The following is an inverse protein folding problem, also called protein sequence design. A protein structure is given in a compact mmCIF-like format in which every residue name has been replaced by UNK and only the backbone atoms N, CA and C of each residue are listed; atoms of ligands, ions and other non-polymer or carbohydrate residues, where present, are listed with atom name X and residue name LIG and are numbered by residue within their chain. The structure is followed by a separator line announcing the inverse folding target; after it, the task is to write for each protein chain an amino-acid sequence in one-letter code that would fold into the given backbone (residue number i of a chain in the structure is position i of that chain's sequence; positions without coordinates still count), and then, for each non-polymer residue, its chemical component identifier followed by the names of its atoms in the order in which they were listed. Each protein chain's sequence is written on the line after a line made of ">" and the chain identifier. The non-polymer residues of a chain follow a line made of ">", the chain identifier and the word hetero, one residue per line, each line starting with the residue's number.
data_IF_206894176900
#
_entry.id   IF_206894176900
#
_cell.length_a   1.000
_cell.length_b   1.000
_cell.length_c   1.000
_cell.angle_alpha   90.00
_cell.angle_beta   90.00
_cell.angle_gamma   90.00
#
_symmetry.space_group_name_H-M   'P 1'
#
loop_
_entity.id
_entity.type
_entity.pdbx_description
1 polymer ?
#
# COMPACT_ATOMS: atom_id res chain seq x y z
N UNK A 1 -6.52 4.88 16.16
CA UNK A 1 -7.75 4.10 16.48
C UNK A 1 -7.21 2.23 16.59
N UNK A 2 -8.26 1.85 17.68
CA UNK A 2 -7.49 0.17 17.72
C UNK A 2 -7.65 -0.98 17.07
N UNK A 3 -8.90 -0.67 15.85
CA UNK A 3 -8.93 -1.38 14.95
C UNK A 3 -8.31 -1.36 13.75
N UNK A 4 -7.25 -0.83 13.41
CA UNK A 4 -7.00 -0.74 11.97
C UNK A 4 -5.34 -1.51 12.00
N UNK A 5 -5.53 -2.85 11.12
CA UNK A 5 -4.54 -3.43 10.99
C UNK A 5 -3.87 -2.86 9.90
N UNK A 6 -2.28 -3.10 10.08
CA UNK A 6 -1.34 -2.35 9.01
C UNK A 6 -0.50 -3.66 7.89
N UNK A 7 -0.54 -3.32 7.37
CA UNK A 7 0.06 -4.30 6.10
C UNK A 7 1.28 -3.29 5.51
N UNK A 8 2.56 -3.56 5.21
CA UNK A 8 3.35 -3.09 4.29
C UNK A 8 4.72 -4.19 3.85
N UNK A 9 5.26 -3.38 2.78
CA UNK A 9 6.30 -4.12 2.03
C UNK A 9 7.41 -3.65 2.60
N UNK A 10 8.53 -5.11 2.47
CA UNK A 10 9.83 -4.71 2.56
C UNK A 10 10.24 -3.39 3.94
N UNK A 11 11.22 -2.51 3.50
CA UNK A 11 11.78 -1.76 3.76
C UNK A 11 10.31 -0.56 4.83
N UNK A 12 9.65 -0.39 3.83
CA UNK A 12 8.10 0.22 4.48
C UNK A 12 7.91 -0.47 6.04
N UNK A 13 7.55 -1.39 6.03
CA UNK A 13 7.11 -2.25 7.23
C UNK A 13 8.47 -2.10 8.32
N UNK A 14 9.49 -2.32 7.70
CA UNK A 14 10.82 -2.36 9.06
C UNK A 14 10.56 -0.94 9.81
N UNK A 15 10.28 0.29 9.45
CA UNK A 15 10.05 1.42 9.23
C UNK A 15 9.09 2.04 10.18
N UNK A 16 7.98 1.05 9.76
CA UNK A 16 6.52 1.32 10.63
C UNK A 16 6.61 0.45 12.26
N UNK A 17 7.43 -0.38 11.97
CA UNK A 17 7.81 -1.39 13.09
C UNK A 17 8.49 -0.46 13.79
N UNK A 18 9.47 0.00 13.49
CA UNK A 18 10.53 1.02 14.26
C UNK A 18 9.77 2.16 14.64
N UNK A 19 8.71 2.65 14.29
CA UNK A 19 7.77 3.64 15.00
C UNK A 19 7.19 2.99 15.68
N UNK A 20 6.55 1.98 16.09
CA UNK A 20 6.06 1.14 17.45
C UNK A 20 4.46 0.46 17.22
N UNK A 21 4.37 0.67 15.57
CA UNK A 21 3.26 0.26 15.20
C UNK A 21 3.37 -1.40 14.94
N UNK A 22 2.15 -2.22 15.36
CA UNK A 22 2.06 -3.47 14.73
C UNK A 22 1.96 -3.69 13.34
N UNK A 23 2.48 -4.14 12.39
CA UNK A 23 2.39 -4.35 11.36
C UNK A 23 2.89 -5.63 10.16
N UNK A 24 1.76 -6.17 9.72
CA UNK A 24 1.92 -7.39 8.76
C UNK A 24 3.37 -6.97 7.51
N UNK A 25 4.37 -7.99 7.43
CA UNK A 25 5.71 -7.48 6.42
C UNK A 25 5.16 -8.07 5.59
N UNK A 26 5.70 -7.66 4.36
CA UNK A 26 5.29 -8.43 2.82
C UNK A 26 6.67 -8.30 2.17
N UNK A 27 6.83 -8.90 1.19
CA UNK A 27 7.66 -8.70 0.21
C UNK A 27 8.26 -7.31 -0.05
N UNK A 28 9.26 -6.99 -0.49
CA UNK A 28 9.90 -5.48 -1.40
C UNK A 28 8.52 -5.36 -2.77
N UNK A 29 8.41 -3.98 -2.75
CA UNK A 29 7.52 -3.86 -4.57
C UNK A 29 8.52 -5.16 -5.45
N UNK A 30 9.79 -4.75 -5.78
CA UNK A 30 10.96 -5.80 -6.88
C UNK A 30 10.85 -7.16 -6.24
N UNK A 31 10.45 -7.66 -5.46
CA UNK A 31 10.33 -9.12 -4.63
C UNK A 31 8.61 -9.64 -5.22
N UNK A 32 7.90 -8.90 -5.83
CA UNK A 32 6.88 -9.23 -5.56
C UNK A 32 5.66 -8.45 -4.70
N UNK A 33 5.94 -7.85 -3.57
CA UNK A 33 4.98 -7.13 -2.46
C UNK A 33 3.71 -6.42 -3.25
N UNK A 34 3.75 -6.00 -4.26
CA UNK A 34 2.82 -5.24 -4.97
C UNK A 34 2.13 -6.04 -5.12
N UNK A 35 2.10 -6.99 -5.81
CA UNK A 35 1.29 -8.77 -6.10
C UNK A 35 0.11 -8.95 -5.26
N UNK A 36 1.60 -9.23 -3.58
CA UNK A 36 0.63 -9.87 -2.44
C UNK A 36 -0.27 -9.08 -2.28
N UNK A 37 -0.03 -7.23 -2.36
CA UNK A 37 -1.24 -6.19 -1.79
C UNK A 37 -2.03 -6.59 -2.90
N UNK A 38 -2.48 -6.57 -4.49
CA UNK A 38 -3.11 -6.59 -5.04
C UNK A 38 -4.34 -8.17 -5.06
N UNK A 39 -3.01 -9.25 -4.14
CA UNK A 39 -4.08 -10.56 -4.42
C UNK A 39 -5.09 -10.30 -2.72
N UNK A 40 -4.42 -9.69 -1.87
CA UNK A 40 -4.91 -9.30 -1.05
C UNK A 40 -6.59 -8.25 -0.76
N UNK A 41 -6.43 -7.20 -1.78
CA UNK A 41 -7.54 -6.78 -2.37
C UNK A 41 -8.30 -7.60 -3.22
N UNK A 42 -8.15 -8.19 -3.72
CA UNK A 42 -9.31 -9.51 -4.53
C UNK A 42 -10.07 -10.22 -3.53
N UNK A 43 -9.07 -10.72 -2.13
CA UNK A 43 -9.89 -11.40 -1.29
C UNK A 43 -10.14 -10.36 -0.38
N UNK A 44 -10.91 -9.30 -0.57
CA UNK A 44 -11.31 -8.33 0.15
C UNK A 44 -10.32 -8.41 1.65
N UNK A 45 -9.41 -8.22 2.16
CA UNK A 45 -8.04 -8.04 3.10
C UNK A 45 -7.37 -6.51 2.98
N UNK A 46 -8.18 -6.20 2.18
CA UNK A 46 -7.43 -4.59 2.27
C UNK A 46 -8.55 -3.51 1.68
N UNK A 47 -8.77 -2.95 2.92
CA UNK A 47 -9.90 -1.59 2.66
C UNK A 47 -9.47 -0.39 2.47
N UNK A 48 -8.61 0.05 2.20
CA UNK A 48 -7.52 0.92 1.86
C UNK A 48 -6.19 0.66 1.07
N UNK A 49 -5.19 1.76 0.49
CA UNK A 49 -3.90 1.37 -0.06
C UNK A 49 -2.86 2.99 0.39
N UNK A 50 -2.22 3.05 0.79
CA UNK A 50 -1.64 4.49 0.59
C UNK A 50 -0.17 4.06 0.23
N UNK A 51 -0.06 4.36 -0.79
CA UNK A 51 1.18 4.12 -2.10
C UNK A 51 1.90 5.19 -2.43
N UNK A 52 2.64 5.66 -1.78
CA UNK A 52 3.81 6.34 -2.01
C UNK A 52 4.78 6.33 -2.69
N UNK A 53 3.97 6.32 -4.14
CA UNK A 53 5.56 6.49 -5.16
C UNK A 53 6.40 7.58 -5.58
N UNK A 54 7.75 6.96 -6.03
CA UNK A 54 8.56 8.79 -6.09
C UNK A 54 7.90 8.52 -7.70
N UNK A 55 7.51 10.08 -8.48
CA UNK A 55 7.03 10.05 -9.50
C UNK A 55 8.11 10.21 -10.73
N UNK A 56 9.65 10.96 -10.45
CA UNK A 56 10.66 11.51 -10.76
C UNK A 56 11.21 10.14 -11.15
N UNK A 57 11.18 9.15 -10.47
CA UNK A 57 12.52 7.86 -10.62
C UNK A 57 11.62 6.88 -11.09
N UNK A 58 12.76 6.22 -11.87
CA UNK A 58 12.18 5.39 -12.38
C UNK A 58 12.46 3.67 -12.09
N UNK A 59 11.36 2.65 -11.86
CA UNK A 59 10.87 1.89 -11.20
C UNK A 59 10.89 0.84 -12.02
N UNK A 60 12.15 -0.34 -11.36
CA UNK A 60 12.45 -1.56 -12.15
C UNK A 60 11.01 -2.38 -12.38
N UNK A 61 9.94 -1.86 -11.40
CA UNK A 61 8.75 -2.92 -11.38
C UNK A 61 8.01 -1.97 -11.77
N UNK A 62 8.01 -1.15 -12.57
CA UNK A 62 6.61 -0.01 -12.90
C UNK A 62 5.39 -0.93 -13.14
N UNK A 63 5.35 -1.97 -14.29
CA UNK A 63 4.78 -2.99 -14.56
C UNK A 63 3.21 -3.40 -13.56
N UNK A 64 4.53 -3.93 -12.24
CA UNK A 64 3.85 -3.78 -10.47
C UNK A 64 3.08 -3.17 -10.18
N UNK A 65 3.84 -1.78 -9.71
CA UNK A 65 2.97 -0.36 -9.80
C UNK A 65 1.88 -0.04 -10.36
N UNK A 66 1.81 -0.30 -11.71
CA UNK A 66 0.41 0.00 -12.71
C UNK A 66 -0.75 -1.16 -12.10
N UNK A 67 -0.16 -2.14 -12.61
CA UNK A 67 -1.10 -3.56 -11.88
C UNK A 67 -1.62 -2.83 -10.35
N UNK A 68 -0.98 -2.84 -9.89
CA UNK A 68 -1.67 -2.35 -8.00
C UNK A 68 -2.96 -1.43 -7.98
N UNK A 69 -1.93 0.07 -9.13
CA UNK A 69 -3.30 0.79 -9.15
C UNK A 69 -5.05 0.07 -9.81
N UNK A 70 -4.63 0.03 -10.99
CA UNK A 70 -5.41 -0.98 -11.66
C UNK A 70 -6.51 -2.07 -11.17
N UNK A 71 -5.91 -2.59 -10.00
CA UNK A 71 -6.32 -3.13 -9.28
C UNK A 71 -7.64 -2.39 -7.84
N UNK A 72 -6.66 -1.65 -7.79
CA UNK A 72 -7.55 -0.38 -6.73
C UNK A 72 -9.03 0.15 -7.17
N UNK A 73 -8.79 0.67 -8.54
CA UNK A 73 -10.03 1.08 -9.47
C UNK A 73 -10.78 0.09 -9.28
N UNK A 74 -10.12 -1.07 -9.99
CA UNK A 74 -11.32 -2.59 -9.95
C UNK A 74 -12.08 -2.85 -8.66
N UNK A 75 -11.70 -2.85 -7.84
CA UNK A 75 -12.32 -3.38 -6.85
C UNK A 75 -12.55 -1.81 -5.86
N UNK A 76 -12.83 -0.69 -6.26
CA UNK A 76 -13.03 0.53 -5.75
C UNK A 76 -12.40 1.02 -4.20
N UNK A 77 -11.21 0.56 -4.37
CA UNK A 77 -10.67 0.36 -3.03
C UNK A 77 -10.18 1.74 -2.79
N UNK A 78 -10.37 2.98 -1.87
CA UNK A 78 -9.58 4.45 -1.27
C UNK A 78 -8.07 3.76 -1.40
N UNK A 79 -7.47 4.62 -2.54
CA UNK A 79 -6.06 4.74 -2.87
C UNK A 79 -5.43 6.11 -3.05
N UNK A 80 -4.60 6.92 -2.02
CA UNK A 80 -4.03 7.82 -1.89
C UNK A 80 -2.30 7.34 -2.47
N UNK A 81 -2.15 8.10 -3.50
CA UNK A 81 -0.47 8.11 -4.46
C UNK A 81 0.55 9.42 -3.77
N UNK A 82 -0.08 10.08 -2.73
CA UNK A 82 1.03 11.19 -2.56
C UNK A 82 0.02 11.45 -0.82
N UNK A 83 0.91 12.01 -0.44
CA UNK A 83 0.53 12.42 1.11
C UNK A 83 -0.56 13.33 1.36
N UNK A 84 -0.96 14.25 0.76
CA UNK A 84 -2.51 15.01 0.55
C UNK A 84 -3.54 14.21 0.28
N UNK A 85 -3.46 13.56 -0.31
CA UNK A 85 -4.89 12.22 -0.50
C UNK A 85 -4.27 11.49 0.61
N UNK A 86 -3.84 11.12 0.81
CA UNK A 86 -3.71 9.81 2.09
C UNK A 86 -4.25 11.19 3.67
N UNK A 87 -3.89 12.21 3.70
CA UNK A 87 -4.85 13.04 4.78
C UNK A 87 -5.85 13.43 4.71
N UNK A 88 -6.72 13.45 3.40
CA UNK A 88 -7.85 13.17 3.34
C UNK A 88 -8.65 11.84 3.77
N UNK A 89 -8.02 10.65 3.31
CA UNK A 89 -8.38 9.45 3.34
C UNK A 89 -8.60 9.79 4.81
N UNK A 90 -7.54 9.34 5.19
CA UNK A 90 -7.44 9.01 7.14
C UNK A 90 -8.20 10.42 7.65
N UNK A 91 -8.64 11.24 6.89
CA UNK A 91 -9.31 12.37 7.84
C UNK A 91 -11.12 11.90 7.67
N UNK A 92 -11.43 10.98 6.82
CA UNK A 92 -12.80 10.43 6.12
C UNK A 92 -13.24 9.18 6.75
N UNK A 93 -12.04 8.44 7.65
CA UNK A 93 -12.13 7.74 8.56
C UNK A 93 -12.72 8.21 9.85
#
# INVERSE_FOLDING_TARGET
>A
RKDIHLIATGTTGSYVEKGGFVVERLASGPLGGDAQIASRIVEKKVDMVLFFRDPLGKHPHEVDVSMLMRICDVHDIPLATNPSSAELLIKGI
#
